data_IF_091013949876
#
_entry.id   IF_091013949876
#
_cell.length_a   1.000
_cell.length_b   1.000
_cell.length_c   1.000
_cell.angle_alpha   90.00
_cell.angle_beta   90.00
_cell.angle_gamma   90.00
#
_symmetry.space_group_name_H-M   'P 1'
#
loop_
_entity.id
_entity.type
_entity.pdbx_description
1 polymer ?
#
# COMPACT_ATOMS: atom_id res chain seq x y z
N UNK A 1 -4.32 27.20 3.04
CA UNK A 1 -3.42 26.05 2.64
C UNK A 1 -4.15 24.97 1.14
N UNK A 2 -4.71 25.10 0.25
CA UNK A 2 -4.79 24.31 -0.89
C UNK A 2 -4.68 23.07 -0.47
N UNK A 3 -5.33 22.22 -0.66
CA UNK A 3 -5.06 20.40 -1.02
C UNK A 3 -4.90 20.64 -2.21
N UNK A 4 -3.56 20.00 -2.86
CA UNK A 4 -3.46 19.81 -4.09
C UNK A 4 -3.96 18.27 -4.53
N UNK A 5 -5.78 18.51 -5.00
CA UNK A 5 -6.07 18.01 -5.57
C UNK A 5 -4.99 16.58 -6.58
N UNK A 6 -4.65 15.28 -6.47
CA UNK A 6 -3.97 15.01 -7.58
C UNK A 6 -4.02 15.15 -9.29
N UNK A 7 -3.33 15.73 -9.42
CA UNK A 7 -3.69 15.45 -11.08
C UNK A 7 -3.61 14.15 -11.68
N UNK A 8 -5.04 13.85 -12.16
CA UNK A 8 -5.00 12.14 -13.38
C UNK A 8 -4.52 12.36 -14.42
N UNK A 9 -3.87 13.88 -14.65
CA UNK A 9 -2.89 13.64 -16.03
C UNK A 9 -1.76 13.46 -15.65
N UNK A 10 -0.92 13.14 -14.68
CA UNK A 10 -0.15 13.26 -14.05
C UNK A 10 0.28 11.47 -13.96
N UNK A 11 1.41 10.93 -15.07
CA UNK A 11 1.80 9.64 -14.25
C UNK A 11 1.92 9.31 -12.66
N UNK A 12 0.97 8.58 -12.32
CA UNK A 12 1.35 7.70 -10.80
C UNK A 12 3.05 7.64 -10.69
N UNK A 13 3.44 7.60 -9.76
CA UNK A 13 5.17 7.78 -9.19
C UNK A 13 5.48 6.13 -8.75
N UNK A 14 4.71 5.89 -8.85
CA UNK A 14 4.17 4.71 -8.64
C UNK A 14 4.19 3.46 -9.75
N UNK A 15 5.10 2.66 -10.07
CA UNK A 15 4.94 1.53 -10.91
C UNK A 15 3.81 0.53 -10.55
N UNK A 16 3.37 0.36 -11.47
CA UNK A 16 2.01 -1.23 -11.84
C UNK A 16 1.90 -1.76 -10.46
N UNK A 17 3.14 -2.70 -10.07
CA UNK A 17 3.43 -3.79 -9.10
C UNK A 17 3.06 -3.06 -7.72
N UNK A 18 3.83 -1.56 -7.73
CA UNK A 18 3.45 -0.72 -6.27
C UNK A 18 1.67 -0.75 -6.03
N UNK A 19 1.59 -0.34 -7.37
CA UNK A 19 -0.06 0.45 -7.29
C UNK A 19 -0.98 -1.16 -7.06
N UNK A 20 -0.74 -2.11 -7.85
CA UNK A 20 -1.61 -3.60 -7.63
C UNK A 20 -1.29 -3.98 -6.08
N UNK A 21 -0.28 -3.65 -5.47
CA UNK A 21 -0.43 -4.28 -3.79
C UNK A 21 -0.95 -3.24 -3.26
N UNK A 22 -0.79 -2.28 -3.65
CA UNK A 22 -1.87 -1.06 -2.29
C UNK A 22 -3.16 -1.54 -2.65
N UNK A 23 -3.77 -1.82 -3.63
CA UNK A 23 -5.24 -2.54 -4.37
C UNK A 23 -4.87 -3.64 -3.68
N UNK A 24 -4.15 -4.43 -3.37
CA UNK A 24 -4.39 -6.06 -2.72
C UNK A 24 -4.61 -5.46 -0.79
N UNK A 25 -3.60 -4.69 -0.42
CA UNK A 25 -3.67 -3.84 0.93
C UNK A 25 -5.49 -3.29 1.16
N UNK A 26 -5.61 -2.82 0.13
CA UNK A 26 -7.05 -2.42 0.59
C UNK A 26 -8.15 -3.51 0.58
N UNK A 27 -7.92 -4.04 -0.27
CA UNK A 27 -8.62 -5.34 -0.27
C UNK A 27 -8.55 -5.98 0.46
N UNK A 28 -7.57 -6.54 1.42
CA UNK A 28 -7.53 -7.01 2.70
C UNK A 28 -8.11 -6.36 4.14
N UNK A 29 -7.92 -5.17 3.69
CA UNK A 29 -8.22 -4.09 5.38
C UNK A 29 -9.97 -4.02 4.42
N UNK A 30 -10.39 -4.66 3.77
CA UNK A 30 -12.04 -5.03 2.91
C UNK A 30 -12.17 -3.37 2.77
N UNK A 31 -11.67 -2.25 2.30
CA UNK A 31 -11.84 -0.94 2.02
C UNK A 31 -12.38 -0.76 0.42
N UNK A 32 -13.03 -0.11 0.05
CA UNK A 32 -13.48 0.39 -1.85
C UNK A 32 -12.35 0.57 -2.18
N UNK A 33 -12.27 -0.20 -3.58
CA UNK A 33 -11.48 -0.07 -4.47
C UNK A 33 -9.94 -0.94 -4.14
N UNK A 34 -10.47 -1.80 -3.19
CA UNK A 34 -9.57 -3.04 -3.06
C UNK A 34 -9.59 -4.17 -4.11
N UNK A 35 -8.48 -4.99 -4.11
CA UNK A 35 -8.68 -6.34 -4.71
C UNK A 35 -8.27 -7.60 -3.45
N UNK A 36 -8.48 -8.83 -4.27
CA UNK A 36 -8.53 -9.64 -3.39
C UNK A 36 -7.04 -10.39 -3.18
N UNK A 37 -6.07 -10.06 -2.10
CA UNK A 37 -4.69 -10.65 -2.38
C UNK A 37 -4.44 -12.03 -2.38
N UNK A 38 -3.62 -12.24 -3.56
CA UNK A 38 -3.11 -13.80 -3.19
C UNK A 38 -2.37 -14.35 -1.69
N UNK A 39 -2.81 -15.49 -1.37
CA UNK A 39 -2.29 -16.31 0.04
C UNK A 39 -1.37 -15.74 0.12
N UNK A 40 0.07 -15.51 -0.63
CA UNK A 40 1.28 -15.68 -0.04
C UNK A 40 1.33 -13.77 0.28
N UNK A 41 0.57 -12.99 -0.44
CA UNK A 41 0.80 -11.87 -0.14
C UNK A 41 0.02 -11.77 1.12
N UNK A 42 -1.44 -11.70 1.31
CA UNK A 42 -2.23 -12.06 2.59
C UNK A 42 -0.97 -12.58 3.96
N UNK A 43 -0.14 -13.61 3.73
CA UNK A 43 0.25 -13.66 4.70
C UNK A 43 1.64 -12.35 4.99
N UNK A 44 2.31 -12.07 3.90
CA UNK A 44 3.12 -11.03 4.22
C UNK A 44 2.39 -9.71 5.06
N UNK A 45 1.20 -9.65 4.83
CA UNK A 45 0.16 -8.39 5.28
C UNK A 45 0.09 -8.74 6.87
N UNK A 46 -0.34 -10.37 7.23
CA UNK A 46 -0.49 -10.83 8.37
C UNK A 46 0.84 -10.71 8.93
N UNK A 47 2.01 -10.94 8.46
CA UNK A 47 3.16 -10.94 9.27
C UNK A 47 3.72 -9.42 9.48
N UNK A 48 3.50 -8.52 8.58
CA UNK A 48 4.08 -6.97 8.71
C UNK A 48 3.34 -6.39 9.69
N UNK A 49 1.82 -6.65 10.19
CA UNK A 49 0.65 -6.63 11.48
C UNK A 49 0.92 -6.90 12.76
N UNK A 50 1.77 -7.80 12.66
CA UNK A 50 2.24 -8.47 14.03
C UNK A 50 4.17 -8.39 13.82
N UNK A 51 4.97 -7.57 13.46
CA UNK A 51 6.20 -7.49 13.57
C UNK A 51 6.28 -6.12 14.05
N UNK A 52 7.05 -6.35 15.19
CA UNK A 52 7.93 -5.05 15.51
C UNK A 52 8.81 -4.36 14.73
N UNK A 53 9.36 -3.16 14.93
CA UNK A 53 10.23 -2.36 14.06
C UNK A 53 11.17 -2.94 13.05
N UNK A 54 12.02 -3.69 13.71
CA UNK A 54 13.05 -4.47 12.91
C UNK A 54 12.78 -5.11 12.36
N UNK A 55 11.25 -6.47 12.48
CA UNK A 55 11.04 -7.15 11.40
C UNK A 55 10.34 -6.44 10.20
N UNK A 56 9.69 -5.44 10.62
CA UNK A 56 8.92 -4.77 9.81
C UNK A 56 10.23 -4.32 8.26
N UNK A 57 11.57 -3.84 9.30
CA UNK A 57 12.30 -3.38 8.15
C UNK A 57 13.16 -4.01 7.61
N UNK A 58 12.93 -5.38 7.86
CA UNK A 58 13.38 -6.88 7.43
C UNK A 58 12.35 -6.88 5.85
N UNK A 59 11.13 -6.58 6.72
CA UNK A 59 10.54 -7.45 5.53
C UNK A 59 10.31 -6.04 4.08
N UNK A 60 10.09 -4.68 4.50
CA UNK A 60 10.51 -4.11 3.34
C UNK A 60 11.40 -3.83 2.60
N UNK A 61 12.72 -4.47 3.26
CA UNK A 61 13.67 -4.47 2.55
C UNK A 61 13.77 -5.70 1.57
N UNK A 62 13.01 -7.02 2.06
CA UNK A 62 13.03 -8.50 1.37
C UNK A 62 12.13 -8.33 -0.04
N UNK A 63 11.25 -7.44 0.67
CA UNK A 63 9.94 -7.10 -0.61
C UNK A 63 9.76 -5.72 -1.05
N UNK A 64 10.52 -5.18 -1.45
CA UNK A 64 10.61 -3.58 -1.91
C UNK A 64 9.41 -2.79 -2.81
N UNK A 65 8.65 -3.34 -3.91
CA UNK A 65 7.55 -3.12 -3.88
C UNK A 65 6.07 -3.08 -2.49
N UNK A 66 6.09 -4.58 -2.23
CA UNK A 66 5.32 -4.53 -0.83
C UNK A 66 5.61 -3.06 -0.32
N UNK A 67 6.71 -3.46 0.24
CA UNK A 67 7.33 -2.47 1.56
C UNK A 67 6.84 -1.00 1.12
N UNK A 68 6.85 -0.54 0.17
CA UNK A 68 6.62 0.84 -0.16
C UNK A 68 5.24 1.08 0.41
N UNK A 69 4.13 -0.08 0.16
CA UNK A 69 3.02 0.15 0.53
C UNK A 69 2.76 -0.20 2.10
N UNK A 70 3.14 -0.94 2.49
CA UNK A 70 3.10 -0.93 4.05
C UNK A 70 3.66 0.01 4.96
N UNK A 71 5.07 0.56 4.54
CA UNK A 71 4.96 1.53 5.18
C UNK A 71 4.55 3.26 4.62
N UNK A 72 3.74 3.03 3.68
CA UNK A 72 3.20 4.39 3.35
C UNK A 72 1.91 3.81 4.51
N UNK A 73 0.92 2.70 4.53
CA UNK A 73 0.45 2.76 5.49
C UNK A 73 0.52 2.92 6.65
N UNK A 74 1.46 2.46 6.91
CA UNK A 74 1.91 2.59 8.93
C UNK A 74 2.09 4.53 8.89
N UNK A 75 2.63 4.96 7.75
CA UNK A 75 2.96 6.78 7.93
C UNK A 75 1.71 7.33 8.05
N UNK A 76 0.97 7.51 7.27
CA UNK A 76 -0.59 7.92 6.36
C UNK A 76 -1.92 7.33 6.18
N UNK A 77 -1.43 5.85 6.65
CA UNK A 77 -3.12 4.97 6.55
C UNK A 77 -3.32 4.73 5.19
N UNK A 78 -4.91 4.61 5.07
CA UNK A 78 -5.63 4.25 4.10
C UNK A 78 -5.57 5.43 3.21
N UNK A 79 -5.68 6.77 3.18
CA UNK A 79 -5.18 7.53 2.18
C UNK A 79 -4.16 7.77 1.75
N UNK A 80 -2.94 7.25 1.98
CA UNK A 80 -1.76 7.15 1.08
C UNK A 80 -1.51 5.90 0.88
N UNK A 81 -2.48 4.40 1.02
CA UNK A 81 -2.46 3.85 0.28
C UNK A 81 -3.20 4.09 -0.98
N UNK A 82 -4.43 4.66 -0.82
CA UNK A 82 -5.51 4.72 -2.32
C UNK A 82 -5.00 6.03 -3.20
N UNK A 83 -3.94 6.75 -2.11
CA UNK A 83 -3.00 7.47 -3.21
C UNK A 83 -2.13 6.56 -3.89
N UNK A 84 -1.49 6.03 -3.80
CA UNK A 84 -0.76 4.98 -4.16
C UNK A 84 -1.31 4.23 -5.67
N UNK A 85 -2.40 3.41 -5.24
CA UNK A 85 -3.45 3.18 -5.93
C UNK A 85 -4.02 3.42 -7.00
N UNK A 86 -3.84 5.10 -7.00
CA UNK A 86 -4.95 5.90 -7.86
C UNK A 86 -6.11 5.67 -7.60
N UNK A 87 -6.61 5.76 -6.18
CA UNK A 87 -8.19 5.68 -6.13
C UNK A 87 -7.87 7.15 -5.68
N UNK A 88 -9.31 7.59 -5.59
CA UNK A 88 -9.81 8.84 -4.89
C UNK A 88 -10.12 8.80 -3.50
N UNK A 89 -10.16 9.45 -2.85
CA UNK A 89 -9.78 9.32 -1.31
C UNK A 89 -11.61 9.40 -1.00
#
# INVERSE_FOLDING_TARGET
>A
MGRMEPDPTQPSPYNETVRAYARDLLGYLNKPGGTVPGGFTTKLFELWAKADFVNKAIIAQGWPFLGVVLVANDQGGEAAVRDIAGIPA
#
